data_IF_717046783052
#
_entry.id   IF_717046783052
#
_cell.length_a   1.000
_cell.length_b   1.000
_cell.length_c   1.000
_cell.angle_alpha   90.00
_cell.angle_beta   90.00
_cell.angle_gamma   90.00
#
_symmetry.space_group_name_H-M   'P 1'
#
loop_
_entity.id
_entity.type
_entity.pdbx_description
1 polymer ?
#
# COMPACT_ATOMS: atom_id res chain seq x y z
N UNK A 1 -19.33 92.85 -45.96
CA UNK A 1 -17.98 91.73 -46.29
C UNK A 1 -17.41 91.67 -44.52
N UNK A 2 -17.80 90.04 -44.30
CA UNK A 2 -16.43 89.57 -43.33
C UNK A 2 -16.59 88.62 -43.30
N UNK A 3 -15.53 87.80 -43.46
CA UNK A 3 -14.61 86.52 -44.24
C UNK A 3 -14.75 85.06 -44.12
N UNK A 4 -15.33 84.44 -45.12
CA UNK A 4 -15.30 82.91 -44.78
C UNK A 4 -14.74 82.26 -44.27
N UNK A 5 -14.12 81.06 -43.29
CA UNK A 5 -12.90 80.69 -42.60
C UNK A 5 -12.60 80.06 -43.24
N UNK A 6 -10.53 79.89 -43.82
CA UNK A 6 -9.87 79.35 -44.33
C UNK A 6 -10.03 78.30 -43.79
N UNK A 7 -9.30 76.88 -44.78
CA UNK A 7 -9.52 75.59 -44.48
C UNK A 7 -8.40 75.14 -43.94
N UNK A 8 -8.42 74.36 -42.78
CA UNK A 8 -7.11 74.05 -42.45
C UNK A 8 -6.10 73.19 -42.62
N UNK A 9 -4.97 73.19 -42.26
CA UNK A 9 -3.77 72.32 -42.98
C UNK A 9 -4.32 71.02 -42.96
N UNK A 10 -3.54 70.60 -44.01
CA UNK A 10 -3.35 68.35 -43.56
C UNK A 10 -2.48 68.01 -43.22
N UNK A 11 -2.29 67.37 -41.66
CA UNK A 11 -0.87 67.09 -41.10
C UNK A 11 -0.23 66.16 -42.06
N UNK A 12 1.50 66.41 -42.01
CA UNK A 12 1.92 65.86 -42.83
C UNK A 12 2.57 63.99 -42.41
N UNK A 13 3.20 63.60 -43.63
CA UNK A 13 3.56 62.16 -43.38
C UNK A 13 4.49 61.73 -42.72
N UNK A 14 4.54 61.46 -41.39
CA UNK A 14 5.88 61.53 -40.74
C UNK A 14 6.13 60.09 -39.44
N UNK A 15 6.95 58.95 -39.98
CA UNK A 15 7.55 58.12 -38.94
C UNK A 15 6.97 56.62 -39.49
N UNK A 16 7.83 56.00 -40.03
CA UNK A 16 7.57 54.58 -40.33
C UNK A 16 8.20 54.24 -38.95
N UNK A 17 7.42 53.41 -37.78
CA UNK A 17 7.59 52.23 -36.89
C UNK A 17 8.31 51.17 -37.40
N UNK A 18 9.33 50.86 -36.95
CA UNK A 18 10.21 49.39 -36.96
C UNK A 18 9.29 48.83 -36.73
N UNK A 19 8.34 47.44 -37.67
CA UNK A 19 7.97 46.61 -36.94
C UNK A 19 8.44 45.31 -36.24
N UNK A 20 8.81 45.70 -34.87
CA UNK A 20 9.14 44.62 -33.61
C UNK A 20 8.15 44.04 -32.77
N UNK A 21 7.01 43.18 -33.04
CA UNK A 21 6.49 42.31 -31.86
C UNK A 21 7.66 41.73 -30.63
N UNK A 22 7.53 42.53 -29.74
CA UNK A 22 7.82 42.47 -28.29
C UNK A 22 6.60 40.83 -28.21
N UNK A 23 7.84 39.65 -27.72
CA UNK A 23 7.19 38.60 -27.68
C UNK A 23 6.72 39.30 -26.01
N UNK A 24 5.35 38.74 -26.04
CA UNK A 24 4.79 38.96 -24.35
C UNK A 24 5.25 37.41 -23.83
N UNK A 25 5.83 37.49 -22.81
CA UNK A 25 6.27 36.37 -21.71
C UNK A 25 5.07 34.83 -22.05
N UNK A 26 5.14 33.86 -22.73
CA UNK A 26 4.71 33.12 -22.51
C UNK A 26 3.95 31.96 -20.92
N UNK A 27 2.65 32.56 -21.11
CA UNK A 27 2.18 32.22 -19.93
C UNK A 27 2.34 30.67 -20.40
N UNK A 28 3.44 29.60 -19.31
CA UNK A 28 3.37 28.38 -19.44
C UNK A 28 2.54 27.69 -18.76
N UNK A 29 1.23 27.59 -20.00
CA UNK A 29 0.81 27.09 -19.26
C UNK A 29 0.55 25.02 -18.58
N UNK A 30 0.63 24.96 -17.38
CA UNK A 30 1.16 23.84 -16.87
C UNK A 30 0.78 22.17 -18.23
N UNK A 31 1.49 21.84 -18.40
CA UNK A 31 1.58 20.56 -19.17
C UNK A 31 0.09 19.88 -19.61
N UNK A 32 -0.32 19.98 -20.56
CA UNK A 32 -1.60 19.08 -20.70
C UNK A 32 -1.48 18.10 -20.10
N UNK A 33 -2.20 17.46 -19.04
CA UNK A 33 -2.65 16.25 -18.10
C UNK A 33 -3.16 15.09 -19.00
N UNK A 34 -2.21 14.09 -18.85
CA UNK A 34 -2.65 12.45 -19.64
C UNK A 34 -3.53 11.95 -18.30
N UNK A 35 -4.74 11.93 -19.24
CA UNK A 35 -6.17 10.97 -18.95
C UNK A 35 -7.12 12.33 -18.41
N UNK A 36 -8.41 11.95 -19.50
CA UNK A 36 -9.43 12.62 -19.35
C UNK A 36 -10.42 11.92 -18.51
N UNK A 37 -9.67 11.18 -17.83
CA UNK A 37 -10.72 10.85 -16.56
C UNK A 37 -11.65 11.94 -16.20
N UNK A 38 -13.13 12.24 -16.17
CA UNK A 38 -14.07 12.96 -16.05
C UNK A 38 -13.68 13.63 -14.42
N UNK A 39 -13.55 15.11 -14.76
CA UNK A 39 -13.22 15.99 -13.21
C UNK A 39 -13.92 15.60 -12.29
N UNK A 40 -13.94 15.24 -11.22
CA UNK A 40 -14.41 14.67 -9.96
C UNK A 40 -13.84 16.14 -8.84
N UNK A 41 -14.88 16.59 -8.02
CA UNK A 41 -14.68 17.53 -7.47
C UNK A 41 -13.90 16.91 -5.85
N UNK A 42 -12.75 17.42 -5.02
CA UNK A 42 -11.83 17.63 -4.06
C UNK A 42 -12.84 16.69 -3.19
N UNK A 43 -14.01 16.84 -2.67
CA UNK A 43 -14.41 15.81 -1.59
C UNK A 43 -14.77 14.40 -2.59
N UNK A 44 -15.35 14.37 -3.19
CA UNK A 44 -15.09 13.04 -4.13
C UNK A 44 -14.14 12.56 -3.89
N UNK A 45 -13.05 12.88 -4.81
CA UNK A 45 -11.60 12.19 -4.83
C UNK A 45 -11.35 11.66 -3.16
N UNK A 46 -11.38 12.71 -2.19
CA UNK A 46 -10.94 12.20 -1.18
C UNK A 46 -12.09 11.21 -0.55
N UNK A 47 -13.30 10.81 -0.99
CA UNK A 47 -14.26 9.98 -0.58
C UNK A 47 -13.42 8.65 -1.68
N UNK A 48 -13.42 8.38 -2.76
CA UNK A 48 -12.60 7.40 -2.89
C UNK A 48 -11.14 6.93 -2.74
N UNK A 49 -10.56 7.69 -2.21
CA UNK A 49 -9.23 7.45 -1.70
C UNK A 49 -9.48 6.68 -0.25
N UNK A 50 -10.32 7.60 0.34
CA UNK A 50 -10.82 6.88 1.78
C UNK A 50 -11.78 5.68 1.67
N UNK A 51 -12.00 5.67 0.62
CA UNK A 51 -12.72 3.97 0.48
C UNK A 51 -12.04 2.53 -0.32
N UNK A 52 -11.26 2.63 -0.78
CA UNK A 52 -9.84 1.88 -1.29
C UNK A 52 -8.46 2.05 -0.39
N UNK A 53 -8.46 3.16 0.88
CA UNK A 53 -7.32 3.07 1.25
C UNK A 53 -7.22 1.74 2.57
N UNK A 54 -8.73 1.40 3.38
CA UNK A 54 -8.15 0.04 4.14
C UNK A 54 -8.26 -0.90 3.49
N UNK A 55 -8.40 -1.16 2.48
CA UNK A 55 -8.07 -2.53 1.38
C UNK A 55 -6.67 -2.39 1.14
N UNK A 56 -6.14 -1.50 0.88
CA UNK A 56 -4.68 -1.51 0.65
C UNK A 56 -3.85 -1.36 1.97
N UNK A 57 -4.05 -1.15 3.19
CA UNK A 57 -3.50 -0.91 4.50
C UNK A 57 -3.62 -2.45 5.07
N UNK A 58 -5.05 -2.78 4.63
CA UNK A 58 -4.97 -4.67 5.05
C UNK A 58 -4.13 -5.17 4.41
N UNK A 59 -3.99 -5.17 3.09
CA UNK A 59 -3.17 -6.24 2.49
C UNK A 59 -1.79 -6.20 2.89
N UNK A 60 -1.22 -4.48 2.64
CA UNK A 60 -0.18 -4.33 2.88
C UNK A 60 0.44 -4.61 4.59
N UNK A 61 -0.32 -4.94 5.50
CA UNK A 61 -0.09 -5.64 6.63
C UNK A 61 -0.08 -7.14 6.64
N UNK A 62 -0.74 -7.67 5.53
CA UNK A 62 -0.99 -8.91 5.48
C UNK A 62 0.52 -9.42 5.20
N UNK A 63 0.58 -8.93 3.62
CA UNK A 63 2.02 -9.45 2.79
C UNK A 63 3.03 -8.92 3.96
N UNK A 64 2.89 -8.48 5.05
CA UNK A 64 4.26 -8.50 5.92
C UNK A 64 4.21 -9.01 7.23
N UNK A 65 3.21 -10.06 7.09
CA UNK A 65 3.07 -11.75 7.95
C UNK A 65 4.47 -12.63 7.82
N UNK A 66 4.59 -12.17 6.35
CA UNK A 66 5.55 -13.65 5.84
C UNK A 66 6.93 -13.77 5.99
N UNK A 67 7.60 -12.66 6.95
CA UNK A 67 8.59 -12.35 7.17
C UNK A 67 9.06 -12.95 8.51
N UNK A 68 8.55 -13.40 9.41
CA UNK A 68 8.88 -14.63 10.03
C UNK A 68 9.28 -15.69 10.02
N UNK A 69 9.39 -15.81 8.78
CA UNK A 69 9.57 -17.34 8.30
C UNK A 69 10.65 -18.07 8.76
N UNK A 70 12.20 -17.15 8.22
CA UNK A 70 13.36 -17.10 8.14
C UNK A 70 13.82 -17.15 10.04
N UNK A 71 12.85 -16.62 10.72
CA UNK A 71 13.08 -16.97 11.97
C UNK A 71 12.26 -17.92 12.79
N UNK A 72 11.23 -18.41 12.39
CA UNK A 72 10.32 -19.78 12.59
C UNK A 72 11.48 -21.36 12.21
N UNK A 73 12.21 -21.52 11.27
CA UNK A 73 12.56 -22.43 10.62
C UNK A 73 14.06 -22.70 11.43
N UNK A 74 14.72 -21.51 12.18
CA UNK A 74 15.99 -21.76 13.15
C UNK A 74 15.80 -21.95 14.56
N UNK A 75 13.99 -22.22 15.00
CA UNK A 75 13.53 -21.99 16.08
C UNK A 75 13.48 -23.83 16.70
N UNK A 76 14.20 -23.78 17.61
CA UNK A 76 14.60 -25.08 18.71
C UNK A 76 13.71 -24.93 20.23
N UNK A 77 13.07 -23.85 20.37
CA UNK A 77 11.92 -23.67 21.47
C UNK A 77 10.83 -24.17 20.99
N UNK A 78 9.41 -24.16 22.58
CA UNK A 78 8.50 -24.89 22.57
C UNK A 78 7.62 -23.61 22.32
N UNK A 79 7.84 -22.41 22.18
CA UNK A 79 7.32 -21.77 22.09
C UNK A 79 8.17 -19.88 21.44
N UNK A 80 7.34 -18.90 21.15
CA UNK A 80 7.98 -17.86 20.95
C UNK A 80 7.30 -16.68 20.89
N UNK A 81 7.98 -15.41 21.24
CA UNK A 81 6.86 -13.75 21.22
C UNK A 81 7.76 -13.20 19.68
N UNK A 82 7.37 -12.09 19.45
CA UNK A 82 8.17 -11.67 18.39
C UNK A 82 7.36 -9.98 18.10
N UNK A 83 8.45 -9.16 17.81
CA UNK A 83 7.68 -7.91 17.69
C UNK A 83 8.41 -7.34 16.22
N UNK A 84 7.42 -6.67 15.92
CA UNK A 84 8.01 -5.90 14.17
C UNK A 84 7.30 -4.23 14.18
N UNK A 85 8.04 -4.33 13.18
CA UNK A 85 7.50 -2.41 12.82
C UNK A 85 7.09 -2.80 11.33
N UNK A 86 6.12 -1.95 10.86
CA UNK A 86 5.71 -1.98 9.46
C UNK A 86 5.78 -0.44 9.01
N UNK A 87 6.64 -0.53 7.94
CA UNK A 87 6.63 1.04 7.02
C UNK A 87 5.90 0.63 5.93
N UNK A 88 5.34 1.74 5.04
CA UNK A 88 4.91 1.24 3.62
C UNK A 88 4.54 2.74 2.94
N UNK A 89 5.03 2.78 1.99
CA UNK A 89 4.52 3.85 0.98
C UNK A 89 3.56 3.53 -0.16
N UNK A 90 2.17 3.88 -0.69
CA UNK A 90 1.78 3.56 -1.84
C UNK A 90 1.53 4.84 -2.60
N UNK A 91 1.81 4.76 -3.74
CA UNK A 91 1.18 5.46 -4.58
C UNK A 91 0.03 4.97 -5.64
N UNK A 92 -1.21 5.44 -5.57
CA UNK A 92 -2.09 4.85 -6.31
C UNK A 92 -2.94 6.04 -7.74
N UNK A 93 -2.99 5.30 -8.61
CA UNK A 93 -3.29 6.18 -9.74
C UNK A 93 -4.01 4.98 -10.96
N UNK A 94 -5.49 5.02 -10.56
CA UNK A 94 -6.70 4.56 -11.26
C UNK A 94 -7.48 5.08 -11.53
N UNK A 95 -7.97 5.58 -12.82
CA UNK A 95 -9.36 6.60 -13.66
C UNK A 95 -9.87 7.58 -12.59
N UNK A 96 -10.44 7.31 -11.97
CA UNK A 96 -10.88 8.90 -10.72
C UNK A 96 -10.09 8.55 -9.40
N UNK A 97 -9.53 8.02 -9.17
CA UNK A 97 -8.92 7.37 -7.78
C UNK A 97 -6.98 7.53 -8.06
N UNK A 98 -6.49 8.78 -7.34
CA UNK A 98 -5.98 9.27 -6.70
C UNK A 98 -4.87 9.71 -5.90
N UNK A 99 -4.23 8.99 -5.08
CA UNK A 99 -3.72 9.28 -4.08
C UNK A 99 -2.19 8.70 -3.59
N UNK A 100 -1.82 8.90 -2.24
CA UNK A 100 -0.37 8.58 -2.05
C UNK A 100 -0.74 7.94 -0.20
N UNK A 101 -0.41 7.20 0.01
CA UNK A 101 -0.05 6.54 1.26
C UNK A 101 0.97 6.63 2.32
N UNK A 102 1.18 6.92 3.69
CA UNK A 102 1.93 6.80 4.74
C UNK A 102 1.97 6.11 5.43
N UNK A 103 1.87 4.68 5.62
CA UNK A 103 1.54 3.98 6.92
C UNK A 103 2.85 3.48 7.32
N UNK A 104 2.69 3.73 8.91
CA UNK A 104 3.78 3.24 9.58
C UNK A 104 2.88 2.48 10.77
N UNK A 105 3.43 1.23 11.64
CA UNK A 105 2.66 0.46 12.36
C UNK A 105 3.62 -0.59 13.37
N UNK A 106 3.31 -0.53 14.32
CA UNK A 106 4.05 -1.98 14.99
C UNK A 106 2.92 -3.36 15.17
N UNK A 107 3.50 -4.31 15.14
CA UNK A 107 2.88 -5.58 15.63
C UNK A 107 3.51 -6.58 16.28
N UNK A 108 2.74 -7.13 17.12
CA UNK A 108 2.77 -8.08 18.56
C UNK A 108 2.18 -9.01 18.15
N UNK A 109 3.03 -10.39 18.58
CA UNK A 109 2.30 -11.78 18.37
C UNK A 109 3.49 -12.77 19.21
N UNK A 110 2.61 -13.73 19.26
CA UNK A 110 3.04 -15.21 19.94
C UNK A 110 2.85 -16.37 19.42
N UNK A 111 3.54 -17.15 19.68
CA UNK A 111 3.48 -19.10 18.98
C UNK A 111 4.11 -19.73 19.71
N UNK A 112 2.96 -20.87 19.71
CA UNK A 112 3.79 -22.56 20.56
C UNK A 112 4.28 -23.22 18.75
N UNK A 113 5.14 -23.79 19.21
CA UNK A 113 5.94 -25.20 18.28
C UNK A 113 5.58 -26.24 18.67
N UNK A 114 5.02 -27.26 17.31
CA UNK A 114 4.44 -28.67 17.76
C UNK A 114 5.12 -29.49 16.91
N UNK A 115 5.96 -30.59 17.38
CA UNK A 115 7.13 -30.93 16.68
C UNK A 115 6.34 -32.19 16.33
N UNK A 116 6.18 -32.48 15.14
CA UNK A 116 5.84 -33.99 14.49
C UNK A 116 6.88 -34.55 13.91
N UNK A 117 6.64 -36.46 13.61
CA UNK A 117 7.74 -36.83 12.64
C UNK A 117 8.00 -36.33 11.30
N UNK A 118 7.16 -35.98 10.51
CA UNK A 118 7.31 -35.39 9.68
C UNK A 118 7.51 -33.92 9.54
N UNK A 119 7.41 -33.07 10.50
CA UNK A 119 7.55 -31.57 10.39
C UNK A 119 7.94 -30.94 11.07
N UNK A 120 7.68 -29.36 11.87
CA UNK A 120 7.39 -28.63 12.83
C UNK A 120 6.19 -27.97 12.50
N UNK A 121 4.79 -27.53 13.25
CA UNK A 121 3.85 -27.11 12.61
C UNK A 121 3.90 -25.52 14.20
N UNK A 122 3.41 -24.38 13.69
CA UNK A 122 3.55 -23.45 14.69
C UNK A 122 1.93 -22.61 14.68
N UNK A 123 1.38 -22.32 15.73
CA UNK A 123 0.18 -22.12 16.12
C UNK A 123 0.24 -20.55 16.85
N UNK A 124 0.13 -19.39 16.24
CA UNK A 124 0.02 -17.97 16.83
C UNK A 124 -1.15 -17.42 16.61
N UNK A 125 -0.88 -16.11 17.49
CA UNK A 125 -1.81 -14.93 17.71
C UNK A 125 -1.00 -13.55 17.56
N UNK A 126 -1.36 -12.71 16.96
CA UNK A 126 -1.04 -11.66 17.34
C UNK A 126 -2.04 -9.92 17.20
N UNK A 127 -1.20 -8.94 17.35
CA UNK A 127 -1.98 -7.90 17.22
C UNK A 127 -1.03 -6.87 16.46
N UNK A 128 -1.93 -6.22 16.29
CA UNK A 128 -1.35 -4.26 15.47
C UNK A 128 -1.61 -3.42 15.56
N UNK A 129 -1.17 -2.07 15.56
CA UNK A 129 -1.67 -0.57 15.61
C UNK A 129 -0.70 -0.33 14.54
N UNK A 130 -1.81 0.84 13.57
CA UNK A 130 -0.86 1.30 12.52
C UNK A 130 -1.32 2.53 12.51
N UNK A 131 -1.18 3.71 11.32
CA UNK A 131 -1.33 4.95 11.60
C UNK A 131 -0.65 5.01 9.81
N UNK A 132 -2.06 5.56 9.27
CA UNK A 132 -1.84 5.60 7.67
C UNK A 132 -2.38 7.37 7.26
N UNK A 133 -1.15 7.97 6.96
CA UNK A 133 -1.81 9.40 6.34
C UNK A 133 -2.13 9.40 4.52
N UNK A 134 -3.55 9.29 4.14
CA UNK A 134 -3.67 9.63 2.83
C UNK A 134 -3.85 10.51 2.49
N UNK A 135 -2.87 10.62 1.42
CA UNK A 135 -2.81 11.91 1.02
C UNK A 135 -3.50 12.44 -0.54
N UNK A 136 -4.52 12.98 -0.72
CA UNK A 136 -5.47 13.22 -1.62
C UNK A 136 -4.46 14.01 -3.04
N UNK A 137 -5.15 13.54 -4.01
CA UNK A 137 -4.52 14.49 -5.42
C UNK A 137 -4.86 16.05 -5.44
N UNK A 138 -6.45 15.78 -5.15
CA UNK A 138 -6.49 17.49 -4.83
C UNK A 138 -6.54 18.24 -3.29
N UNK A 139 -5.79 17.65 -2.93
CA UNK A 139 -5.16 18.54 -1.80
C UNK A 139 -5.94 18.61 -0.14
N UNK A 140 -5.20 18.36 1.30
CA UNK A 140 -5.58 17.58 2.54
C UNK A 140 -5.09 16.26 2.56
N UNK A 141 -4.79 16.06 3.59
CA UNK A 141 -4.37 14.62 4.44
C UNK A 141 -5.94 14.44 5.31
N UNK A 142 -5.81 12.81 4.98
CA UNK A 142 -7.17 12.32 5.82
C UNK A 142 -5.88 11.60 6.90
N UNK A 143 -6.57 11.13 7.88
CA UNK A 143 -6.00 9.38 8.27
C UNK A 143 -6.44 8.41 8.76
N UNK A 144 -6.40 8.07 8.87
CA UNK A 144 -6.45 6.49 8.94
C UNK A 144 -5.73 5.40 10.58
N UNK A 145 -6.61 5.07 11.66
CA UNK A 145 -5.71 4.21 12.57
C UNK A 145 -6.61 2.63 12.12
N UNK A 146 -5.82 1.96 12.22
CA UNK A 146 -6.01 0.55 11.86
C UNK A 146 -5.16 -0.22 13.30
N UNK A 147 -6.55 -0.31 13.83
CA UNK A 147 -6.03 -1.72 14.74
C UNK A 147 -6.48 -3.25 14.51
N UNK A 148 -5.63 -4.53 14.42
CA UNK A 148 -6.04 -5.51 14.05
C UNK A 148 -5.48 -6.49 14.95
N UNK A 149 -6.44 -7.87 15.16
CA UNK A 149 -5.92 -8.84 15.59
C UNK A 149 -6.24 -10.00 14.76
N UNK A 150 -5.25 -11.10 14.81
CA UNK A 150 -5.30 -12.40 13.93
C UNK A 150 -4.71 -13.55 14.45
N UNK A 151 -5.21 -14.87 13.94
CA UNK A 151 -4.23 -15.93 13.97
C UNK A 151 -3.53 -16.76 12.67
N UNK A 152 -2.64 -17.15 12.81
CA UNK A 152 -1.81 -18.35 12.11
C UNK A 152 -1.48 -19.65 12.34
N UNK A 153 -1.37 -20.32 10.91
CA UNK A 153 -0.56 -21.61 11.31
C UNK A 153 -0.04 -21.80 10.73
N UNK A 154 0.94 -22.46 10.63
CA UNK A 154 2.66 -22.23 9.37
C UNK A 154 3.15 -23.99 9.83
N UNK A 155 2.88 -24.63 8.53
CA UNK A 155 3.61 -25.93 8.71
C UNK A 155 4.91 -25.95 8.08
N UNK A 156 5.71 -26.47 8.65
CA UNK A 156 7.10 -26.93 7.71
C UNK A 156 7.47 -28.52 7.71
N UNK A 157 7.22 -28.91 6.71
CA UNK A 157 7.54 -30.41 6.20
C UNK A 157 9.14 -30.83 6.12
N UNK A 158 9.57 -31.75 6.65
CA UNK A 158 10.86 -32.26 6.84
C UNK A 158 11.45 -31.98 4.89
N UNK A 159 10.50 -32.51 3.97
CA UNK A 159 10.57 -32.27 2.56
C UNK A 159 11.25 -30.84 2.11
N UNK A 160 10.76 -30.13 2.96
CA UNK A 160 11.01 -28.77 2.64
C UNK A 160 9.78 -28.07 1.81
N UNK A 161 9.05 -28.75 1.70
CA UNK A 161 7.43 -28.05 1.47
C UNK A 161 7.15 -27.07 2.76
N UNK A 162 5.79 -26.13 2.44
CA UNK A 162 5.21 -25.46 3.84
C UNK A 162 3.86 -25.07 3.36
N UNK A 163 3.28 -24.61 4.54
CA UNK A 163 2.26 -23.99 4.42
C UNK A 163 1.92 -23.02 5.22
N UNK A 164 1.51 -21.81 5.04
CA UNK A 164 0.88 -21.08 6.20
C UNK A 164 -0.07 -20.37 5.97
N UNK A 165 -1.10 -20.23 6.94
CA UNK A 165 -2.06 -19.85 6.86
C UNK A 165 -2.97 -18.41 8.05
N UNK A 166 -3.31 -17.52 7.19
CA UNK A 166 -3.40 -16.20 8.31
C UNK A 166 -5.01 -15.99 8.39
N UNK A 167 -5.72 -16.11 9.63
CA UNK A 167 -7.22 -15.31 9.23
C UNK A 167 -6.54 -13.90 9.96
N UNK A 168 -7.10 -12.86 9.70
CA UNK A 168 -7.18 -11.32 10.47
C UNK A 168 -8.46 -10.62 10.44
N UNK A 169 -8.79 -9.49 11.14
CA UNK A 169 -9.78 -8.86 11.76
C UNK A 169 -8.98 -7.53 11.33
N UNK A 170 -9.54 -6.35 11.00
CA UNK A 170 -9.31 -4.89 11.43
C UNK A 170 -10.38 -4.40 11.95
N UNK A 171 -9.81 -3.29 12.68
CA UNK A 171 -10.82 -2.22 12.90
C UNK A 171 -10.11 -1.17 12.30
N UNK A 172 -10.79 -0.10 11.54
CA UNK A 172 -10.47 1.20 10.86
C UNK A 172 -11.51 2.30 11.71
N UNK A 173 -10.41 3.39 12.12
CA UNK A 173 -11.00 4.90 12.22
C UNK A 173 -10.45 5.45 11.10
N UNK A 174 -11.43 5.89 10.45
CA UNK A 174 -11.11 6.84 9.07
C UNK A 174 -11.62 8.26 9.93
N UNK A 175 -10.17 9.21 9.43
CA UNK A 175 -10.78 10.60 9.62
C UNK A 175 -10.39 11.14 8.38
N UNK A 176 -11.63 11.63 7.11
CA UNK A 176 -11.42 12.19 6.22
C UNK A 176 -11.19 13.85 6.11
N UNK A 177 -10.25 13.89 5.77
CA UNK A 177 -9.47 15.58 5.75
C UNK A 177 -9.33 15.82 4.28
N UNK A 178 -10.28 17.04 3.84
CA UNK A 178 -9.70 17.47 2.45
C UNK A 178 -10.12 18.87 2.13
N UNK A 179 -9.48 19.40 0.99
CA UNK A 179 -9.69 21.39 1.01
C UNK A 179 -10.59 21.57 0.08
N UNK A 180 -11.94 21.91 -0.25
CA UNK A 180 -12.53 22.61 -1.11
C UNK A 180 -11.84 23.66 -2.51
N UNK A 181 -12.71 23.50 -3.12
CA UNK A 181 -11.97 24.10 -4.63
C UNK A 181 -12.03 25.82 -4.30
N UNK A 182 -12.80 26.13 -3.13
CA UNK A 182 -12.82 27.67 -2.33
C UNK A 182 -11.92 27.71 -1.33
N UNK A 183 -11.31 26.47 -1.08
CA UNK A 183 -10.08 26.27 0.45
C UNK A 183 -11.61 25.89 1.60
N UNK A 184 -12.36 25.67 1.69
CA UNK A 184 -12.85 25.54 2.73
C UNK A 184 -12.57 23.49 3.44
N UNK A 185 -12.79 23.55 4.43
CA UNK A 185 -12.13 22.26 4.90
C UNK A 185 -13.67 21.46 4.52
N UNK A 186 -13.13 20.03 3.83
CA UNK A 186 -14.31 19.20 4.30
C UNK A 186 -14.01 18.18 5.34
N UNK A 187 -14.35 17.97 5.76
CA UNK A 187 -14.23 16.96 7.03
C UNK A 187 -15.72 15.58 7.43
N UNK A 188 -15.63 14.31 7.25
CA UNK A 188 -15.56 13.32 8.12
C UNK A 188 -15.03 12.38 8.91
N UNK A 189 -15.64 11.69 9.60
CA UNK A 189 -15.69 10.53 10.54
C UNK A 189 -16.21 9.54 10.48
N UNK A 190 -15.63 8.77 10.37
CA UNK A 190 -16.51 6.80 10.21
C UNK A 190 -15.61 5.80 10.90
N UNK A 191 -16.21 4.83 10.92
CA UNK A 191 -15.23 3.32 11.23
C UNK A 191 -16.06 2.12 10.21
N UNK A 192 -14.81 1.57 10.08
CA UNK A 192 -15.04 0.36 9.02
C UNK A 192 -14.28 -1.05 9.98
N UNK A 193 -14.87 -2.27 9.36
CA UNK A 193 -14.25 -3.50 9.95
C UNK A 193 -13.96 -3.98 8.72
N UNK A 194 -12.87 -4.62 9.29
CA UNK A 194 -12.11 -5.63 8.01
C UNK A 194 -11.95 -7.31 8.48
N UNK A 195 -12.26 -8.28 7.32
CA UNK A 195 -12.08 -9.55 7.83
C UNK A 195 -11.44 -10.18 6.09
N UNK A 196 -10.18 -10.71 6.25
CA UNK A 196 -9.46 -11.21 5.66
C UNK A 196 -8.61 -12.14 5.94
N UNK A 197 -7.99 -12.83 4.55
CA UNK A 197 -6.51 -13.89 5.16
C UNK A 197 -5.91 -14.09 3.77
N UNK A 198 -5.25 -15.18 4.15
CA UNK A 198 -4.39 -15.66 3.12
C UNK A 198 -3.92 -16.89 3.25
N UNK A 199 -3.39 -17.59 2.25
CA UNK A 199 -2.72 -19.54 2.22
C UNK A 199 -1.20 -19.34 1.39
N UNK A 200 -0.63 -19.80 1.74
CA UNK A 200 0.66 -19.80 1.38
C UNK A 200 1.01 -21.10 0.98
N UNK A 201 2.05 -21.45 -0.07
CA UNK A 201 2.69 -22.80 -0.18
C UNK A 201 3.67 -22.80 -1.01
N UNK A 202 4.98 -23.04 -0.57
CA UNK A 202 6.37 -22.90 -0.78
C UNK A 202 6.73 -24.21 -0.28
N UNK A 203 8.21 -24.38 -0.87
CA UNK A 203 9.21 -25.30 -1.28
C UNK A 203 10.40 -24.89 -1.44
N UNK A 204 11.33 -24.94 -0.15
CA UNK A 204 12.53 -24.33 -0.14
C UNK A 204 13.70 -25.89 -0.23
N UNK A 205 14.18 -25.85 -1.02
CA UNK A 205 15.32 -26.74 -1.54
C UNK A 205 16.79 -26.07 -1.55
N UNK A 206 17.71 -26.90 -1.05
CA UNK A 206 19.01 -25.87 -1.05
C UNK A 206 19.67 -27.04 -2.86
N UNK A 207 20.24 -25.70 -3.14
CA UNK A 207 20.70 -25.76 -4.85
C UNK A 207 22.73 -25.66 -4.76
N UNK A 208 22.87 -25.77 -3.82
CA UNK A 208 24.75 -25.37 -4.09
C UNK A 208 24.59 -25.19 -2.11
N UNK A 209 26.03 -26.02 -1.86
CA UNK A 209 26.48 -25.52 -0.65
C UNK A 209 26.04 -24.13 0.22
N UNK A 210 25.43 -24.29 1.42
CA UNK A 210 24.34 -23.10 1.70
C UNK A 210 23.90 -22.14 0.80
N UNK A 211 23.53 -22.28 -0.63
CA UNK A 211 22.56 -21.53 -1.51
C UNK A 211 21.20 -22.27 -1.34
N UNK A 212 19.77 -21.69 -1.27
CA UNK A 212 18.62 -22.31 -1.11
C UNK A 212 18.02 -21.55 -1.66
N UNK A 213 16.60 -21.92 -2.80
CA UNK A 213 15.55 -21.38 -3.47
C UNK A 213 14.28 -21.58 -2.89
N UNK A 214 13.65 -20.86 -3.26
CA UNK A 214 12.02 -20.90 -2.42
C UNK A 214 11.25 -20.65 -3.23
N UNK A 215 10.59 -21.00 -4.41
CA UNK A 215 9.20 -20.51 -5.03
C UNK A 215 8.09 -20.74 -4.03
N UNK A 216 7.07 -20.00 -4.25
CA UNK A 216 5.53 -20.31 -3.56
C UNK A 216 4.73 -19.77 -4.27
N UNK A 217 3.64 -20.03 -3.80
CA UNK A 217 2.35 -19.50 -4.35
C UNK A 217 1.42 -18.73 -3.23
N UNK A 218 0.87 -17.82 -3.49
CA UNK A 218 -0.05 -17.28 -1.44
C UNK A 218 -1.26 -16.73 -2.82
N UNK A 219 -2.78 -17.15 -2.35
CA UNK A 219 -3.76 -16.45 -2.52
C UNK A 219 -4.14 -15.74 -1.15
N UNK A 220 -4.88 -14.56 -1.39
CA UNK A 220 -4.99 -13.52 -0.42
C UNK A 220 -6.70 -13.22 -0.74
N UNK A 221 -7.79 -12.83 0.21
CA UNK A 221 -8.57 -12.09 0.28
C UNK A 221 -9.12 -11.32 1.39
N UNK A 222 -9.63 -10.44 1.34
CA UNK A 222 -10.18 -9.41 2.36
C UNK A 222 -11.51 -8.63 1.19
N UNK A 223 -12.39 -8.56 2.78
CA UNK A 223 -13.74 -7.53 2.69
C UNK A 223 -13.79 -7.03 3.64
N UNK A 224 -13.82 -5.31 3.59
CA UNK A 224 -13.58 -4.35 4.15
C UNK A 224 -15.41 -3.96 3.91
N UNK A 225 -15.78 -3.44 5.17
CA UNK A 225 -17.46 -3.38 5.53
C UNK A 225 -17.70 -2.12 4.86
N UNK A 226 -18.67 -1.79 3.60
CA UNK A 226 -19.41 -1.02 3.23
C UNK A 226 -19.64 0.20 4.24
N UNK A 227 -19.98 1.16 4.15
CA UNK A 227 -20.31 2.62 4.70
C UNK A 227 -21.16 3.92 4.35
N UNK A 228 -22.01 3.94 4.93
CA UNK A 228 -22.35 5.51 4.63
C UNK A 228 -21.90 6.41 5.51
N UNK A 229 -21.21 7.76 4.45
CA UNK A 229 -20.57 8.77 4.91
C UNK A 229 -21.21 10.23 4.72
N UNK A 230 -21.28 10.86 5.77
CA UNK A 230 -21.82 12.25 5.32
C UNK A 230 -20.70 13.35 5.83
N UNK A 231 -20.29 14.12 4.96
CA UNK A 231 -19.40 15.31 5.46
C UNK A 231 -19.82 16.58 5.58
N UNK A 232 -19.01 17.39 6.24
CA UNK A 232 -19.67 18.63 6.84
C UNK A 232 -20.29 19.49 6.04
N UNK A 233 -20.04 19.39 4.60
CA UNK A 233 -20.41 20.38 3.34
C UNK A 233 -21.51 20.03 2.89
N UNK A 234 -22.51 18.85 3.31
CA UNK A 234 -23.44 18.17 3.07
C UNK A 234 -23.21 16.88 2.12
N UNK A 235 -22.27 16.76 1.60
CA UNK A 235 -22.21 15.69 0.48
C UNK A 235 -22.32 14.26 1.18
N UNK A 236 -22.46 13.22 0.57
CA UNK A 236 -23.17 11.93 1.22
C UNK A 236 -22.57 10.84 0.46
N UNK A 237 -22.09 9.97 0.65
CA UNK A 237 -21.72 8.95 0.26
C UNK A 237 -22.24 7.55 0.83
N UNK A 238 -22.24 6.39 -0.58
CA UNK A 238 -22.62 4.99 -0.05
C UNK A 238 -21.22 4.61 -0.35
N UNK A 239 -20.42 3.95 0.41
CA UNK A 239 -19.21 3.07 -0.01
C UNK A 239 -19.37 1.62 0.53
N UNK A 240 -19.83 1.05 -1.19
CA UNK A 240 -20.31 -0.78 -0.72
C UNK A 240 -19.08 -1.55 -0.30
N UNK A 241 -19.22 -2.61 0.25
CA UNK A 241 -17.95 -3.51 0.60
C UNK A 241 -16.76 -3.53 -0.16
N UNK A 242 -15.85 -3.54 0.02
CA UNK A 242 -14.81 -3.36 -0.33
C UNK A 242 -13.46 -4.54 -0.61
N UNK A 243 -14.10 -5.21 -1.55
CA UNK A 243 -13.33 -7.04 -1.63
C UNK A 243 -11.71 -6.24 -2.68
N UNK A 244 -10.84 -7.47 -2.23
CA UNK A 244 -9.65 -8.37 -2.90
C UNK A 244 -9.13 -9.15 -3.22
N UNK A 245 -8.97 -9.95 -3.97
CA UNK A 245 -9.03 -11.36 -4.08
C UNK A 245 -7.29 -10.88 -4.92
N UNK A 246 -6.38 -11.64 -4.41
CA UNK A 246 -5.20 -11.34 -4.86
C UNK A 246 -4.04 -12.78 -4.90
N UNK A 247 -3.39 -13.48 -6.16
CA UNK A 247 -2.62 -14.18 -5.86
C UNK A 247 -1.30 -13.79 -6.11
N UNK A 248 -0.59 -13.99 -5.37
CA UNK A 248 0.72 -13.68 -5.88
C UNK A 248 1.81 -15.24 -5.69
N UNK A 249 2.62 -15.08 -6.70
CA UNK A 249 3.64 -16.20 -7.42
C UNK A 249 5.08 -15.47 -7.11
N UNK A 250 5.84 -16.32 -6.50
CA UNK A 250 7.21 -15.77 -6.65
C UNK A 250 8.29 -16.89 -6.09
N UNK A 251 9.52 -15.96 -5.98
CA UNK A 251 10.82 -16.90 -5.71
C UNK A 251 11.25 -16.16 -4.73
N UNK A 252 11.83 -16.71 -3.68
CA UNK A 252 13.20 -16.26 -2.85
C UNK A 252 14.77 -17.13 -2.95
N UNK A 253 15.59 -16.54 -3.28
CA UNK A 253 17.10 -16.91 -2.97
C UNK A 253 17.91 -16.58 -2.41
N UNK A 254 18.52 -16.98 -1.48
CA UNK A 254 19.55 -16.95 -0.58
C UNK A 254 20.48 -17.37 0.10
N UNK A 255 21.52 -17.11 0.78
CA UNK A 255 22.70 -18.22 1.51
C UNK A 255 22.68 -17.60 2.77
N UNK A 256 22.92 -18.85 3.66
CA UNK A 256 23.23 -19.11 4.67
C UNK A 256 24.56 -18.71 5.09
N UNK A 257 24.85 -17.97 6.14
CA UNK A 257 26.59 -17.54 6.16
C UNK A 257 26.70 -18.22 7.93
N UNK A 258 27.40 -18.92 8.23
CA UNK A 258 27.47 -19.54 10.01
C UNK A 258 28.89 -18.53 10.32
N UNK A 259 28.49 -17.42 11.34
CA UNK A 259 29.43 -16.60 11.75
C UNK A 259 29.88 -17.41 13.31
N UNK A 260 30.80 -17.43 13.52
CA UNK A 260 31.44 -17.92 14.77
C UNK A 260 30.90 -19.22 14.92
N UNK A 261 30.47 -19.53 16.44
CA UNK A 261 29.94 -20.94 16.95
C UNK A 261 28.64 -21.57 16.59
N UNK A 262 28.13 -20.01 16.58
CA UNK A 262 26.19 -20.73 16.76
C UNK A 262 25.50 -19.53 15.88
N UNK A 263 25.98 -18.61 15.63
CA UNK A 263 25.73 -17.34 14.60
C UNK A 263 25.04 -17.67 13.18
N UNK A 264 23.60 -17.57 12.39
CA UNK A 264 23.55 -17.79 11.31
C UNK A 264 23.04 -16.62 10.69
N UNK A 265 23.58 -15.85 9.21
CA UNK A 265 23.06 -14.30 9.15
C UNK A 265 22.85 -14.80 7.24
N UNK A 266 21.35 -14.84 6.97
CA UNK A 266 20.79 -15.36 5.55
C UNK A 266 20.16 -14.41 4.90
N UNK A 267 20.92 -13.49 4.48
CA UNK A 267 20.88 -12.44 3.35
C UNK A 267 20.22 -13.19 2.09
N UNK A 268 18.83 -12.63 1.51
CA UNK A 268 18.12 -13.11 0.62
C UNK A 268 17.15 -11.92 -0.15
N UNK A 269 17.48 -12.14 -1.29
CA UNK A 269 16.61 -11.80 -2.53
C UNK A 269 15.02 -12.48 -3.37
N UNK A 270 14.65 -11.86 -3.16
CA UNK A 270 13.02 -11.92 -3.76
C UNK A 270 12.58 -11.22 -5.23
N UNK A 271 11.73 -12.17 -5.92
CA UNK A 271 11.36 -11.30 -6.78
C UNK A 271 9.99 -11.92 -6.82
N UNK A 272 8.40 -11.32 -7.22
CA UNK A 272 7.29 -11.97 -7.38
C UNK A 272 6.35 -11.12 -8.36
N UNK A 273 5.45 -11.54 -8.63
CA UNK A 273 4.33 -11.46 -9.35
C UNK A 273 2.99 -11.23 -8.51
N UNK A 274 1.98 -10.41 -8.72
CA UNK A 274 1.09 -10.28 -7.91
C UNK A 274 -0.17 -10.29 -9.02
N UNK A 275 -1.04 -10.61 -8.68
CA UNK A 275 -2.46 -9.83 -9.31
C UNK A 275 -3.40 -9.74 -8.78
N UNK A 276 -4.57 -8.87 -9.13
CA UNK A 276 -5.51 -8.60 -8.39
C UNK A 276 -6.62 -8.64 -9.32
N UNK A 277 -7.88 -9.58 -8.44
CA UNK A 277 -9.13 -9.74 -9.40
C UNK A 277 -9.94 -9.06 -9.46
N UNK A 278 -10.14 -8.47 -8.55
CA UNK A 278 -11.55 -7.52 -8.07
C UNK A 278 -11.30 -6.34 -8.58
N UNK A 279 -12.26 -5.82 -9.37
CA UNK A 279 -12.29 -4.58 -10.77
C UNK A 279 -13.17 -3.41 -10.17
N UNK A 280 -14.66 -4.30 -9.69
CA UNK A 280 -15.88 -3.53 -9.10
C UNK A 280 -16.12 -3.44 -7.80
N UNK A 281 -15.32 -2.50 -7.24
CA UNK A 281 -15.46 -1.60 -6.12
C UNK A 281 -16.25 -0.55 -6.31
N UNK A 282 -17.57 -0.65 -5.69
CA UNK A 282 -18.16 0.67 -5.96
C UNK A 282 -18.37 1.69 -5.14
N UNK A 283 -18.77 3.07 -5.22
CA UNK A 283 -18.84 4.03 -4.21
C UNK A 283 -20.29 4.87 -5.15
N UNK A 284 -21.16 5.51 -4.28
CA UNK A 284 -22.37 6.10 -4.47
C UNK A 284 -22.17 7.52 -4.01
N UNK A 285 -21.78 8.07 -4.63
CA UNK A 285 -22.38 9.66 -4.50
C UNK A 285 -23.25 10.49 -4.75
N UNK A 286 -23.90 11.32 -3.18
CA UNK A 286 -25.21 12.26 -3.85
C UNK A 286 -26.33 11.23 -3.91
N UNK A 287 -26.22 9.73 -3.84
CA UNK A 287 -27.38 8.98 -4.47
C UNK A 287 -27.50 8.80 -5.98
N UNK A 288 -26.81 9.60 -6.80
CA UNK A 288 -27.07 9.90 -8.16
C UNK A 288 -25.41 9.06 -9.19
N UNK A 289 -23.98 9.30 -8.22
CA UNK A 289 -23.31 9.45 -9.06
C UNK A 289 -22.50 8.04 -8.79
N UNK A 290 -22.31 7.26 -9.58
CA UNK A 290 -21.61 5.81 -9.23
C UNK A 290 -19.77 5.43 -9.65
N UNK A 291 -19.09 5.26 -8.89
CA UNK A 291 -18.02 5.25 -9.48
C UNK A 291 -17.40 3.92 -9.18
N UNK A 292 -17.25 3.37 -9.87
CA UNK A 292 -16.05 2.41 -9.57
C UNK A 292 -14.60 2.31 -9.51
N UNK A 293 -13.98 1.48 -7.96
CA UNK A 293 -12.69 1.99 -8.31
C UNK A 293 -11.80 0.49 -8.83
N UNK A 294 -11.31 0.69 -9.66
CA UNK A 294 -10.71 -0.43 -9.97
C UNK A 294 -8.93 -0.79 -9.91
N UNK A 295 -8.79 -1.51 -8.91
CA UNK A 295 -7.38 -1.79 -8.52
C UNK A 295 -7.26 -2.97 -9.12
N UNK A 296 -7.86 -3.47 -9.71
CA UNK A 296 -7.40 -4.99 -10.26
C UNK A 296 -5.98 -4.51 -11.35
N UNK A 297 -5.09 -5.55 -11.48
CA UNK A 297 -4.15 -5.81 -12.36
C UNK A 297 -2.44 -6.28 -11.82
N UNK A 298 -1.99 -6.21 -12.59
CA UNK A 298 -0.31 -7.05 -12.44
C UNK A 298 0.06 -5.93 -11.69
N UNK A 299 0.89 -6.51 -10.89
CA UNK A 299 2.29 -6.05 -9.94
C UNK A 299 3.64 -6.57 -10.14
N UNK A 300 4.44 -6.26 -10.83
CA UNK A 300 5.85 -7.09 -10.28
C UNK A 300 6.56 -6.34 -8.84
N UNK A 301 7.39 -7.03 -7.95
CA UNK A 301 7.85 -6.95 -6.68
C UNK A 301 9.13 -7.63 -6.68
N UNK A 302 10.24 -6.38 -6.24
CA UNK A 302 11.35 -7.00 -6.17
C UNK A 302 11.86 -6.55 -4.65
N UNK A 303 12.76 -7.35 -3.90
CA UNK A 303 13.13 -6.92 -2.31
C UNK A 303 14.53 -7.63 -1.92
N UNK A 304 14.97 -7.65 -1.00
CA UNK A 304 15.76 -7.56 0.17
C UNK A 304 15.53 -8.02 0.88
N UNK A 305 16.44 -9.02 1.81
CA UNK A 305 16.64 -8.98 2.83
C UNK A 305 17.61 -10.07 3.96
N UNK A 306 17.42 -10.07 5.35
CA UNK A 306 18.16 -10.33 6.17
C UNK A 306 17.66 -11.09 7.56
N UNK A 307 18.12 -12.59 7.53
CA UNK A 307 17.50 -13.36 8.74
C UNK A 307 18.81 -13.23 9.74
N UNK A 308 19.05 -13.13 10.74
CA UNK A 308 20.05 -12.91 11.54
C UNK A 308 20.26 -14.03 13.01
N UNK A 309 20.11 -15.36 13.02
CA UNK A 309 19.89 -15.91 14.20
C UNK A 309 21.16 -15.61 15.36
N UNK A 310 21.30 -14.61 16.15
CA UNK A 310 22.10 -13.73 17.31
C UNK A 310 22.26 -15.06 18.33
N UNK A 311 21.34 -15.94 18.62
CA UNK A 311 21.36 -16.88 19.58
C UNK A 311 20.56 -18.01 19.48
N UNK A 312 20.78 -19.45 20.11
CA UNK A 312 19.40 -20.08 20.00
C UNK A 312 18.16 -19.48 19.84
N UNK A 313 17.87 -18.44 21.15
CA UNK A 313 16.67 -17.42 21.75
C UNK A 313 16.28 -16.25 21.03
N UNK A 314 17.35 -15.33 20.27
CA UNK A 314 17.27 -14.38 19.64
C UNK A 314 17.43 -14.96 17.92
N UNK A 315 16.22 -14.02 17.12
CA UNK A 315 16.72 -13.83 16.01
C UNK A 315 16.11 -12.83 15.61
N UNK A 316 16.79 -11.95 14.71
CA UNK A 316 16.35 -10.43 13.99
C UNK A 316 15.94 -11.06 12.83
N UNK A 317 14.93 -10.08 11.93
CA UNK A 317 14.74 -10.18 10.82
C UNK A 317 14.68 -8.55 10.16
N UNK A 318 15.10 -8.16 9.22
CA UNK A 318 14.92 -7.08 8.06
C UNK A 318 14.58 -7.49 7.01
N UNK A 319 13.79 -6.67 6.43
CA UNK A 319 13.42 -6.42 4.71
C UNK A 319 13.21 -5.16 3.99
N UNK A 320 13.26 -4.97 2.83
CA UNK A 320 12.31 -4.12 2.02
C UNK A 320 12.59 -4.65 0.40
N UNK A 321 11.32 -3.91 0.04
CA UNK A 321 10.48 -4.22 -1.07
C UNK A 321 10.34 -3.12 -1.52
N UNK A 322 10.43 -2.84 -2.74
CA UNK A 322 9.72 -2.14 -4.37
C UNK A 322 9.12 -3.04 -4.90
N UNK A 323 7.39 -2.35 -5.65
CA UNK A 323 6.64 -3.00 -6.22
C UNK A 323 5.90 -1.88 -7.01
N UNK A 324 5.91 -2.27 -8.20
CA UNK A 324 5.37 -1.66 -9.62
C UNK A 324 4.24 -2.62 -10.20
N UNK A 325 2.65 -1.55 -9.98
CA UNK A 325 2.02 -2.13 -11.40
C UNK A 325 1.87 -0.54 -12.40
N UNK A 326 0.76 -0.94 -13.07
CA UNK A 326 0.17 0.14 -14.07
C UNK A 326 -0.64 1.25 -13.26
N UNK A 327 -1.28 0.51 -11.81
CA UNK A 327 -2.68 1.31 -11.03
C UNK A 327 -1.93 1.85 -9.73
N UNK A 328 -0.70 0.75 -9.39
CA UNK A 328 -0.57 0.55 -7.46
C UNK A 328 1.60 0.97 -7.52
N UNK A 329 1.87 1.80 -7.47
CA UNK A 329 3.62 1.55 -7.23
C UNK A 329 3.62 1.32 -5.59
N UNK A 330 4.33 0.81 -4.76
CA UNK A 330 5.08 0.48 -3.62
C UNK A 330 6.19 0.96 -3.79
N UNK A 331 6.70 2.49 -3.73
CA UNK A 331 8.17 2.94 -3.69
C UNK A 331 9.35 2.42 -2.68
N UNK A 332 8.72 1.78 -1.41
CA UNK A 332 9.25 1.87 -0.58
C UNK A 332 8.51 0.83 0.68
N UNK A 333 8.16 -0.74 0.79
CA UNK A 333 8.01 -1.42 1.91
C UNK A 333 9.13 -1.99 2.78
N UNK A 334 9.32 -1.30 4.08
CA UNK A 334 10.11 -1.67 4.97
C UNK A 334 9.58 -2.63 6.23
N UNK A 335 10.52 -3.39 6.54
CA UNK A 335 9.81 -3.95 8.48
C UNK A 335 11.51 -4.27 8.52
N UNK A 336 10.92 -4.32 10.14
CA UNK A 336 12.28 -4.43 11.23
C UNK A 336 11.54 -5.53 12.12
N UNK A 337 11.82 -6.85 12.16
CA UNK A 337 11.80 -7.25 13.27
C UNK A 337 12.62 -8.06 14.23
N UNK A 338 12.01 -8.49 15.76
CA UNK A 338 12.98 -9.48 16.26
C UNK A 338 12.05 -10.69 17.11
N UNK A 339 12.43 -11.68 17.32
CA UNK A 339 12.23 -12.94 17.77
C UNK A 339 12.77 -13.56 18.91
N UNK A 340 12.39 -13.84 19.84
CA UNK A 340 12.69 -14.53 21.57
C UNK A 340 11.78 -15.77 21.20
N UNK A 341 12.54 -16.98 21.11
CA UNK A 341 12.20 -18.23 21.71
C UNK A 341 12.55 -18.81 23.07
N UNK A 342 11.39 -19.61 24.17
CA UNK A 342 11.80 -20.10 25.17
C UNK A 342 11.39 -21.57 25.06
#
# INVERSE_FOLDING_TARGET
MTPEPEPQPEPEPGGEIPGGIIPLPEVEIPGEIPGTGGITTPGTDAILSMASAPQLIFNNELNNLRFRKGALQQNDGAAGAWVRTIGNKTNVSSDHTHFKMEQSGLEIGADKVVSYDSGKAFFGGFTSYGNVDVKHQRGGTSKVDSYSVGVYATYFDRSGVYIDSVLKYNHFKNDLQAQSTNGSAINGSYNQNALGGSVEVGYNTMVADSFWIEPYSKLSYVQVQGKDVALNNGMKANINNQDSLNTELGINVGKDFTVGASSVVTPYAKMAWNHEYIDNNTTVINHRNSFNTNLSGDVAKVGLGVNASLSKQVSLFAEMDYSKGNKIENPIAANLGLRYNF
#
